data_IF_664856153670
#
_entry.id   IF_664856153670
#
_cell.length_a   1.000
_cell.length_b   1.000
_cell.length_c   1.000
_cell.angle_alpha   90.00
_cell.angle_beta   90.00
_cell.angle_gamma   90.00
#
_symmetry.space_group_name_H-M   'P 1'
#
loop_
_entity.id
_entity.type
_entity.pdbx_description
1 polymer ?
#
# COMPACT_ATOMS: atom_id res chain seq x y z
N UNK A 1 1.54 -9.99 8.56
CA UNK A 1 0.96 -8.62 9.67
C UNK A 1 -0.35 -7.68 8.65
N UNK A 2 -0.98 -7.43 8.92
CA UNK A 2 -2.21 -6.97 8.38
C UNK A 2 -2.05 -5.44 8.49
N UNK A 3 -2.08 -4.76 7.09
CA UNK A 3 -2.03 -3.35 7.16
C UNK A 3 -3.40 -3.15 5.99
N UNK A 4 -4.73 -2.36 6.99
CA UNK A 4 -5.99 -2.02 6.78
C UNK A 4 -5.97 -1.11 5.41
N UNK A 5 -5.15 0.29 5.52
CA UNK A 5 -4.97 0.90 4.78
C UNK A 5 -4.41 0.30 3.13
N UNK A 6 -3.49 -0.25 3.00
CA UNK A 6 -3.65 -1.18 1.94
C UNK A 6 -4.88 -1.24 0.86
N UNK A 7 -5.45 -1.82 1.54
CA UNK A 7 -6.74 -1.87 1.03
C UNK A 7 -7.61 -1.23 0.59
N UNK A 8 -7.82 0.02 1.63
CA UNK A 8 -8.21 1.01 1.46
C UNK A 8 -7.95 2.05 0.95
N UNK A 9 -6.44 2.28 0.47
CA UNK A 9 -6.33 2.89 -0.37
C UNK A 9 -6.45 3.38 -1.98
N UNK A 10 -6.10 2.01 -2.52
CA UNK A 10 -6.86 2.09 -3.96
C UNK A 10 -8.21 1.37 -3.65
N UNK A 11 -9.02 1.13 -2.73
CA UNK A 11 -10.62 1.37 -3.29
C UNK A 11 -11.18 2.89 -3.41
N UNK A 12 -10.26 3.58 -2.52
CA UNK A 12 -11.01 4.92 -2.51
C UNK A 12 -10.41 5.40 -3.97
N UNK A 13 -9.66 5.17 -4.79
CA UNK A 13 -9.24 5.58 -5.56
C UNK A 13 -9.98 4.61 -7.20
N UNK A 14 -10.41 3.86 -6.62
CA UNK A 14 -11.18 2.63 -7.49
C UNK A 14 -10.08 2.12 -8.35
N UNK A 15 -9.42 1.74 -8.39
CA UNK A 15 -8.21 0.80 -8.08
C UNK A 15 -8.47 -0.93 -8.22
N UNK A 16 -7.88 -1.37 -8.43
CA UNK A 16 -7.92 -2.65 -8.76
C UNK A 16 -6.07 -3.32 -8.16
N UNK A 17 -6.73 -4.85 -7.70
CA UNK A 17 -4.69 -5.33 -7.14
C UNK A 17 -3.87 -5.76 -8.25
N UNK A 18 -4.18 -5.30 -9.79
CA UNK A 18 -3.40 -5.68 -10.51
C UNK A 18 -3.15 -4.83 -10.98
N UNK A 19 -3.73 -3.34 -10.95
CA UNK A 19 -3.08 -1.83 -11.49
C UNK A 19 -2.57 -1.92 -9.83
N UNK A 20 -2.53 -2.46 -9.01
CA UNK A 20 -1.86 -1.68 -8.02
C UNK A 20 0.11 -3.00 -8.09
N UNK A 21 -0.30 -3.89 -8.49
CA UNK A 21 0.84 -4.76 -8.38
C UNK A 21 1.82 -4.40 -9.35
N UNK A 22 1.26 -3.74 -10.47
CA UNK A 22 1.63 -3.48 -11.92
C UNK A 22 2.58 -1.78 -11.27
N UNK A 23 2.00 -1.34 -10.45
CA UNK A 23 3.21 -0.35 -9.78
C UNK A 23 4.13 -0.67 -9.36
N UNK A 24 4.22 -2.06 -8.45
CA UNK A 24 4.84 -2.32 -8.31
C UNK A 24 5.74 -3.31 -8.50
N UNK A 25 5.75 -3.56 -9.55
CA UNK A 25 6.64 -4.25 -10.32
C UNK A 25 6.52 -6.21 -10.13
N UNK A 26 5.10 -6.12 -9.73
CA UNK A 26 5.15 -7.61 -8.78
C UNK A 26 3.59 -8.23 -9.35
N UNK A 27 3.97 -9.73 -9.34
CA UNK A 27 2.35 -10.25 -9.64
C UNK A 27 0.81 -9.88 -8.15
N UNK A 28 0.00 -9.49 -9.23
CA UNK A 28 -1.42 -9.92 -8.52
C UNK A 28 -1.66 -10.69 -7.10
N UNK A 29 -1.05 -12.08 -7.78
CA UNK A 29 -0.78 -12.59 -6.16
C UNK A 29 -0.08 -12.36 -4.92
N UNK A 30 1.04 -11.71 -5.36
CA UNK A 30 2.13 -11.46 -4.21
C UNK A 30 1.75 -10.45 -3.39
N UNK A 31 0.79 -9.27 -4.33
CA UNK A 31 0.42 -8.12 -4.11
C UNK A 31 -1.48 -8.27 -2.82
N UNK A 32 -1.69 -9.46 -3.60
CA UNK A 32 -2.91 -10.06 -2.66
C UNK A 32 -2.61 -10.52 -1.35
N UNK A 33 -1.35 -10.67 -1.04
CA UNK A 33 -1.31 -11.75 0.04
C UNK A 33 -0.79 -10.52 0.98
N UNK A 34 -0.32 -9.30 0.48
CA UNK A 34 0.52 -7.81 1.43
C UNK A 34 -0.79 -7.26 1.96
N UNK A 35 -2.40 -7.47 0.87
CA UNK A 35 -3.58 -6.68 1.45
C UNK A 35 -4.16 -8.03 2.67
N UNK A 36 -4.17 -8.80 2.20
CA UNK A 36 -4.82 -9.90 3.47
C UNK A 36 -4.11 -10.09 4.63
N UNK A 37 -2.62 -9.56 4.67
CA UNK A 37 -1.47 -9.68 5.86
C UNK A 37 -0.95 -10.77 5.67
N UNK A 38 -1.16 -11.88 4.57
CA UNK A 38 -0.65 -13.13 4.72
C UNK A 38 1.12 -12.88 4.32
N UNK A 39 1.69 -12.00 3.92
CA UNK A 39 2.89 -11.28 3.78
C UNK A 39 3.35 -10.47 4.33
N UNK A 40 4.22 -9.55 5.08
CA UNK A 40 4.56 -8.21 5.43
C UNK A 40 5.11 -7.74 3.90
N UNK A 41 4.68 -6.68 3.72
CA UNK A 41 4.71 -5.72 2.57
C UNK A 41 6.55 -4.97 2.95
N UNK A 42 7.74 -5.40 1.61
CA UNK A 42 9.09 -4.76 1.52
C UNK A 42 8.66 -3.76 2.03
N UNK A 43 10.30 -2.92 2.76
CA UNK A 43 9.88 -1.59 2.65
C UNK A 43 9.84 -0.64 1.34
N UNK A 44 10.79 -1.41 0.07
CA UNK A 44 10.92 -0.71 -1.30
C UNK A 44 9.08 -0.83 -1.67
N UNK A 45 8.72 -1.92 -1.72
CA UNK A 45 7.28 -1.20 -2.06
C UNK A 45 6.21 -0.66 -1.18
N UNK A 46 6.76 -0.30 -0.38
CA UNK A 46 5.60 0.32 0.69
C UNK A 46 5.96 1.77 0.30
N UNK A 47 7.56 2.36 0.49
CA UNK A 47 7.91 3.93 -0.14
C UNK A 47 6.65 4.30 -1.75
N UNK A 48 7.17 2.56 -2.88
CA UNK A 48 6.62 3.29 -4.07
C UNK A 48 5.31 3.48 -4.12
N UNK A 49 4.60 3.12 -2.94
CA UNK A 49 3.24 3.24 -2.65
C UNK A 49 2.73 4.36 -2.04
N UNK A 50 3.34 4.71 -0.84
CA UNK A 50 3.59 6.00 -0.29
C UNK A 50 3.67 7.32 -1.31
N UNK A 51 4.82 7.20 -2.31
CA UNK A 51 5.09 8.23 -3.24
C UNK A 51 3.50 8.10 -4.39
N UNK A 52 3.05 7.54 -4.40
CA UNK A 52 2.08 6.83 -5.44
C UNK A 52 0.62 7.54 -4.85
N UNK A 53 0.02 7.17 -3.92
CA UNK A 53 -0.97 7.73 -3.30
C UNK A 53 -0.89 9.27 -2.48
N UNK A 54 0.77 9.75 -2.46
CA UNK A 54 1.06 11.36 -2.10
C UNK A 54 0.78 11.01 -0.28
N UNK A 55 0.94 9.66 0.35
CA UNK A 55 0.78 9.75 1.70
C UNK A 55 2.00 8.81 2.42
N UNK A 56 2.47 9.62 3.59
CA UNK A 56 3.27 9.05 4.34
C UNK A 56 3.34 7.43 4.59
N UNK A 57 4.32 6.94 4.97
CA UNK A 57 4.14 5.32 5.13
C UNK A 57 3.79 5.26 6.74
N UNK A 58 4.38 6.51 7.72
CA UNK A 58 3.19 5.73 8.56
C UNK A 58 1.74 5.86 8.79
N UNK A 59 1.06 6.68 7.59
CA UNK A 59 -0.60 6.92 7.39
C UNK A 59 -0.99 5.43 6.78
N UNK A 60 0.16 4.79 5.38
CA UNK A 60 0.05 2.86 5.48
C UNK A 60 0.04 2.16 6.62
N UNK A 61 0.95 2.40 7.09
CA UNK A 61 1.03 1.61 8.65
C UNK A 61 -0.03 1.39 9.72
N UNK A 62 -0.79 2.98 9.37
CA UNK A 62 -1.92 2.98 10.20
C UNK A 62 -1.17 3.57 12.38
N UNK A 63 -0.14 3.97 11.89
CA UNK A 63 0.62 4.83 13.03
C UNK A 63 -0.15 5.84 12.98
N UNK A 64 -0.53 6.11 12.47
CA UNK A 64 -1.17 8.34 12.08
C UNK A 64 -2.12 7.98 11.02
N UNK A 65 -3.05 9.04 11.53
CA UNK A 65 -4.24 9.73 10.89
C UNK A 65 -3.95 10.78 10.38
N UNK A 66 -2.41 11.36 10.27
CA UNK A 66 -1.71 12.41 9.38
C UNK A 66 -1.28 11.81 7.62
N UNK A 67 -2.05 12.18 6.45
CA UNK A 67 -1.62 11.81 5.22
C UNK A 67 -0.95 12.36 4.75
N UNK A 68 -0.21 13.25 5.09
CA UNK A 68 0.85 14.34 4.49
C UNK A 68 2.24 13.65 4.91
N UNK A 69 2.89 13.50 4.00
CA UNK A 69 4.33 13.01 3.84
C UNK A 69 5.10 13.41 4.61
N UNK A 70 5.98 12.90 5.61
CA UNK A 70 7.27 13.28 6.68
C UNK A 70 8.28 13.97 5.60
N UNK A 71 8.69 14.96 5.49
CA UNK A 71 9.54 15.14 4.56
C UNK A 71 11.12 16.27 5.62
#
# INVERSE_FOLDING_TARGET
MYFQRLRDLPEDMDMNQTQIAEILFTSQTVYSRYERGARTIPVEHLLILADFYGVSTDYILGRTNNKKLNK
#
